data_IF_993874513448
#
_entry.id   IF_993874513448
#
_cell.length_a   1.000
_cell.length_b   1.000
_cell.length_c   1.000
_cell.angle_alpha   90.00
_cell.angle_beta   90.00
_cell.angle_gamma   90.00
#
_symmetry.space_group_name_H-M   'P 1'
#
loop_
_entity.id
_entity.type
_entity.pdbx_description
1 polymer ?
#
# COMPACT_ATOMS: atom_id res chain seq x y z
N UNK A 1 -29.34 10.07 -9.52
CA UNK A 1 -29.52 8.72 -8.39
C UNK A 1 -28.00 8.87 -7.36
N UNK A 2 -28.47 8.61 -6.50
CA UNK A 2 -27.54 9.09 -4.73
C UNK A 2 -26.45 7.95 -4.91
N UNK A 3 -25.23 8.45 -3.90
CA UNK A 3 -24.21 7.38 -4.16
C UNK A 3 -24.80 5.82 -3.80
N UNK A 4 -25.41 5.95 -2.70
CA UNK A 4 -26.21 4.93 -1.95
C UNK A 4 -27.17 3.90 -3.08
N UNK A 5 -28.26 4.69 -3.83
CA UNK A 5 -28.49 3.97 -5.15
C UNK A 5 -27.85 3.45 -5.94
N UNK A 6 -26.64 4.52 -6.20
CA UNK A 6 -25.88 3.35 -7.38
C UNK A 6 -24.84 2.57 -7.28
N UNK A 7 -24.30 2.28 -5.63
CA UNK A 7 -23.51 1.61 -5.20
C UNK A 7 -24.03 -0.07 -5.21
N UNK A 8 -25.20 -0.26 -5.34
CA UNK A 8 -25.87 -1.68 -5.06
C UNK A 8 -25.66 -2.12 -6.18
N UNK A 9 -25.98 -1.03 -7.31
CA UNK A 9 -25.77 -1.34 -9.09
C UNK A 9 -24.61 -1.60 -9.55
N UNK A 10 -23.56 -1.60 -8.57
CA UNK A 10 -21.96 -1.13 -9.16
C UNK A 10 -21.69 -2.88 -9.03
N UNK A 11 -21.65 -3.76 -10.17
CA UNK A 11 -21.12 -5.12 -9.87
C UNK A 11 -20.01 -5.69 -10.33
N UNK A 12 -19.18 -4.74 -10.78
CA UNK A 12 -18.11 -4.59 -11.28
C UNK A 12 -16.79 -3.00 -11.31
N UNK A 13 -15.46 -4.02 -10.78
CA UNK A 13 -14.80 -2.77 -10.84
C UNK A 13 -13.44 -3.48 -11.91
N UNK A 14 -12.73 -2.58 -13.02
CA UNK A 14 -11.91 -3.22 -14.00
C UNK A 14 -10.75 -2.22 -14.03
N UNK A 15 -9.70 -3.23 -13.46
CA UNK A 15 -8.11 -2.88 -13.80
C UNK A 15 -7.45 -3.37 -14.67
N UNK A 16 -7.07 -3.27 -16.31
CA UNK A 16 -6.65 -4.02 -16.86
C UNK A 16 -7.15 -5.47 -16.69
N UNK A 17 -6.14 -6.41 -16.36
CA UNK A 17 -6.98 -7.75 -16.32
C UNK A 17 -7.31 -8.25 -14.48
N UNK A 18 -7.37 -7.24 -13.88
CA UNK A 18 -8.02 -7.12 -12.73
C UNK A 18 -9.01 -6.91 -12.36
N UNK A 19 -9.78 -7.59 -11.98
CA UNK A 19 -11.57 -7.47 -12.12
C UNK A 19 -12.11 -8.07 -10.44
N UNK A 20 -12.78 -6.88 -9.96
CA UNK A 20 -13.58 -7.12 -8.62
C UNK A 20 -14.86 -7.34 -9.15
N UNK A 21 -15.47 -8.36 -9.22
CA UNK A 21 -16.95 -8.24 -8.43
C UNK A 21 -17.99 -8.34 -7.34
N UNK A 22 -18.71 -7.59 -7.40
CA UNK A 22 -19.78 -6.93 -6.12
C UNK A 22 -20.84 -7.38 -6.41
N UNK A 23 -20.85 -8.53 -5.39
CA UNK A 23 -23.09 -9.10 -5.66
C UNK A 23 -23.16 -9.41 -4.41
N UNK A 24 -24.12 -9.87 -4.18
CA UNK A 24 -24.97 -10.50 -3.25
C UNK A 24 -24.57 -11.90 -3.09
N UNK A 25 -24.64 -12.89 -2.57
CA UNK A 25 -24.41 -14.31 -2.70
C UNK A 25 -25.34 -14.99 -3.72
N UNK A 26 -26.55 -14.81 -3.70
CA UNK A 26 -27.93 -15.17 -4.60
C UNK A 26 -27.18 -15.02 -5.80
N UNK A 27 -26.56 -13.54 -6.34
CA UNK A 27 -26.34 -13.54 -7.58
C UNK A 27 -25.10 -13.52 -8.05
N UNK A 28 -24.09 -13.61 -7.17
CA UNK A 28 -22.59 -13.84 -7.77
C UNK A 28 -22.28 -15.08 -8.73
N UNK A 29 -23.05 -15.97 -8.37
CA UNK A 29 -22.48 -17.43 -9.00
C UNK A 29 -23.21 -17.21 -10.75
N UNK A 30 -24.63 -16.26 -10.52
CA UNK A 30 -25.18 -16.08 -12.28
C UNK A 30 -23.84 -15.15 -12.79
N UNK A 31 -23.16 -13.83 -12.19
CA UNK A 31 -22.23 -12.66 -12.62
C UNK A 31 -20.88 -13.66 -12.95
N UNK A 32 -20.50 -14.76 -12.06
CA UNK A 32 -19.42 -15.43 -12.47
C UNK A 32 -19.47 -16.09 -13.64
N UNK A 33 -20.96 -16.69 -14.36
CA UNK A 33 -20.88 -17.62 -15.20
C UNK A 33 -21.12 -16.24 -16.44
N UNK A 34 -21.55 -15.30 -16.21
CA UNK A 34 -21.21 -14.26 -17.80
C UNK A 34 -19.90 -14.20 -17.79
N UNK A 35 -19.18 -13.25 -16.59
CA UNK A 35 -17.93 -13.24 -17.11
C UNK A 35 -17.24 -14.68 -18.02
N UNK A 36 -17.22 -15.50 -17.46
CA UNK A 36 -16.86 -17.35 -18.14
C UNK A 36 -17.13 -17.08 -19.43
N UNK A 37 -18.72 -17.05 -19.55
CA UNK A 37 -19.37 -16.98 -21.09
C UNK A 37 -18.83 -15.84 -22.34
N UNK A 38 -18.46 -14.26 -21.02
CA UNK A 38 -17.87 -13.66 -21.73
C UNK A 38 -16.67 -13.74 -22.63
N UNK A 39 -16.32 -13.89 -21.44
CA UNK A 39 -14.27 -14.56 -21.30
C UNK A 39 -14.05 -15.98 -22.80
N UNK A 40 -15.22 -16.58 -23.02
CA UNK A 40 -15.06 -17.45 -24.10
C UNK A 40 -14.98 -17.04 -25.32
N UNK A 41 -16.08 -15.92 -25.42
CA UNK A 41 -16.39 -15.29 -26.49
C UNK A 41 -15.34 -14.13 -26.95
N UNK A 42 -14.75 -13.74 -25.72
CA UNK A 42 -13.17 -12.91 -26.63
C UNK A 42 -12.33 -14.02 -26.74
N UNK A 43 -12.15 -14.83 -26.37
CA UNK A 43 -11.13 -15.68 -27.05
C UNK A 43 -9.44 -15.53 -25.78
N UNK A 44 -10.21 -15.07 -24.41
CA UNK A 44 -9.02 -15.37 -23.04
C UNK A 44 -9.80 -15.93 -21.80
N UNK A 45 -8.93 -16.34 -20.96
CA UNK A 45 -9.60 -17.17 -19.91
C UNK A 45 -9.00 -16.69 -18.65
N UNK A 46 -9.82 -16.58 -17.47
CA UNK A 46 -9.61 -16.28 -16.31
C UNK A 46 -8.49 -16.82 -15.83
N UNK A 47 -7.92 -16.44 -15.05
CA UNK A 47 -6.96 -17.82 -13.88
C UNK A 47 -7.61 -17.94 -12.88
N UNK A 48 -8.31 -19.10 -12.20
CA UNK A 48 -9.22 -19.14 -11.26
C UNK A 48 -8.14 -19.75 -9.93
N UNK A 49 -6.83 -19.75 -9.91
CA UNK A 49 -5.48 -20.02 -9.01
C UNK A 49 -5.18 -18.41 -8.35
N UNK A 50 -5.61 -17.65 -9.73
CA UNK A 50 -5.14 -15.98 -8.77
C UNK A 50 -6.18 -15.30 -8.61
N UNK A 51 -7.86 -15.91 -8.68
CA UNK A 51 -8.82 -15.06 -8.00
C UNK A 51 -9.11 -15.52 -6.84
N UNK A 52 -9.81 -14.79 -6.27
CA UNK A 52 -9.77 -15.03 -4.57
C UNK A 52 -11.51 -14.03 -4.22
N UNK A 53 -11.99 -15.29 -3.41
CA UNK A 53 -13.62 -14.96 -3.05
C UNK A 53 -13.25 -14.22 -1.65
N UNK A 54 -14.07 -13.21 -1.52
CA UNK A 54 -14.61 -12.43 -0.40
C UNK A 54 -15.32 -12.83 0.51
N UNK A 55 -15.78 -14.02 0.70
CA UNK A 55 -17.51 -13.87 1.34
C UNK A 55 -16.94 -14.08 3.32
N UNK A 56 -17.40 -13.27 3.78
CA UNK A 56 -17.14 -13.62 5.44
C UNK A 56 -17.73 -13.37 6.20
N UNK A 57 -19.12 -14.89 6.00
CA UNK A 57 -20.06 -15.46 6.69
C UNK A 57 -19.19 -16.77 7.13
N UNK A 58 -20.02 -17.14 7.99
CA UNK A 58 -19.53 -18.50 9.03
C UNK A 58 -19.70 -19.36 7.96
N UNK A 59 -21.00 -19.37 7.37
CA UNK A 59 -21.05 -20.80 5.99
C UNK A 59 -20.38 -20.33 4.64
N UNK A 60 -19.15 -20.27 4.09
CA UNK A 60 -18.88 -19.88 2.49
C UNK A 60 -19.63 -20.54 1.23
N UNK A 61 -20.11 -20.15 0.55
CA UNK A 61 -20.71 -20.98 -0.37
C UNK A 61 -18.99 -20.88 -1.24
N UNK A 62 -19.07 -22.52 -2.04
CA UNK A 62 -18.19 -22.33 -3.02
C UNK A 62 -18.64 -22.21 -3.87
N UNK A 63 -17.74 -20.88 -4.60
CA UNK A 63 -18.20 -20.54 -6.01
C UNK A 63 -16.76 -21.03 -6.99
N UNK A 64 -17.37 -21.27 -8.63
CA UNK A 64 -16.44 -21.68 -9.80
C UNK A 64 -16.63 -20.64 -10.27
N UNK A 65 -15.46 -20.69 -11.16
CA UNK A 65 -15.32 -20.71 -12.82
C UNK A 65 -14.55 -21.55 -13.59
N UNK A 66 -14.86 -22.17 -14.77
CA UNK A 66 -14.44 -23.17 -15.42
C UNK A 66 -14.93 -24.54 -14.56
N UNK A 67 -15.58 -24.53 -13.96
CA UNK A 67 -16.01 -25.90 -13.14
C UNK A 67 -14.55 -25.82 -11.73
N UNK A 68 -13.75 -25.03 -11.76
CA UNK A 68 -12.74 -24.95 -10.49
C UNK A 68 -13.15 -24.14 -9.73
N UNK A 69 -13.55 -24.37 -8.30
CA UNK A 69 -13.73 -23.92 -6.69
C UNK A 69 -12.52 -22.74 -6.60
N UNK A 70 -13.36 -21.46 -6.94
CA UNK A 70 -12.32 -20.49 -6.51
C UNK A 70 -11.80 -20.43 -4.67
N UNK A 71 -10.31 -20.28 -4.80
CA UNK A 71 -9.79 -19.86 -3.44
C UNK A 71 -10.24 -18.81 -2.85
N UNK A 72 -10.88 -19.31 -1.25
CA UNK A 72 -11.12 -17.95 -0.10
C UNK A 72 -10.02 -17.70 -0.02
N UNK A 73 -10.00 -16.08 0.63
CA UNK A 73 -9.36 -15.13 1.25
C UNK A 73 -9.24 -14.26 1.35
N UNK A 74 -9.05 -12.85 2.04
CA UNK A 74 -9.23 -11.45 1.45
C UNK A 74 -9.32 -10.60 2.78
N UNK A 75 -8.49 -10.98 3.54
CA UNK A 75 -7.65 -9.59 4.52
C UNK A 75 -6.32 -9.62 4.09
N UNK A 76 -6.33 -8.30 4.07
CA UNK A 76 -4.79 -7.28 3.94
C UNK A 76 -4.31 -7.79 5.18
N UNK A 77 -3.41 -9.15 4.61
CA UNK A 77 -2.22 -9.50 6.10
C UNK A 77 -1.71 -8.76 6.08
N UNK A 78 -1.02 -7.81 7.12
CA UNK A 78 -0.10 -6.51 6.68
C UNK A 78 1.34 -7.37 7.47
N UNK A 79 1.54 -8.97 7.86
CA UNK A 79 2.80 -9.27 7.87
C UNK A 79 2.96 -10.33 6.80
N UNK A 80 2.36 -10.94 5.74
CA UNK A 80 2.42 -11.19 4.35
C UNK A 80 2.87 -10.29 3.52
N UNK A 81 1.88 -8.69 3.50
CA UNK A 81 2.30 -7.66 2.52
C UNK A 81 4.27 -7.57 3.32
N UNK A 82 4.56 -7.42 4.80
CA UNK A 82 6.00 -7.07 4.68
C UNK A 82 6.38 -8.00 4.03
N UNK A 83 6.50 -8.84 4.81
CA UNK A 83 7.26 -10.33 4.01
C UNK A 83 7.24 -10.60 2.96
N UNK A 84 6.24 -10.20 2.09
CA UNK A 84 7.08 -10.29 0.33
C UNK A 84 7.35 -9.25 0.03
N UNK A 85 6.97 -7.82 0.40
CA UNK A 85 7.54 -6.62 0.07
C UNK A 85 9.61 -6.19 0.40
N UNK A 86 9.67 -6.98 1.69
CA UNK A 86 11.17 -7.15 1.95
C UNK A 86 11.49 -8.21 0.98
N UNK A 87 10.92 -9.42 1.10
CA UNK A 87 11.55 -10.46 0.39
C UNK A 87 12.02 -10.03 -1.19
N UNK A 88 11.03 -9.04 -2.21
CA UNK A 88 11.06 -8.53 -2.90
C UNK A 88 12.44 -7.37 -3.34
N UNK A 89 12.54 -6.32 -2.16
CA UNK A 89 13.38 -5.18 -2.42
C UNK A 89 14.74 -5.58 -1.66
N UNK A 90 14.81 -7.19 -0.96
CA UNK A 90 15.83 -7.49 -0.56
C UNK A 90 16.29 -8.03 -1.84
N UNK A 91 15.97 -8.65 -2.96
CA UNK A 91 16.04 -9.64 -4.18
C UNK A 91 16.63 -8.52 -4.78
N UNK A 92 16.05 -7.26 -4.93
CA UNK A 92 16.51 -6.26 -5.93
C UNK A 92 17.84 -5.37 -5.65
N UNK A 93 17.31 -5.71 -4.02
CA UNK A 93 19.37 -4.93 -3.89
C UNK A 93 20.44 -5.99 -3.91
N UNK A 94 20.18 -7.32 -3.44
CA UNK A 94 20.95 -7.47 -4.12
C UNK A 94 22.16 -7.69 -5.48
N UNK A 95 20.47 -7.75 -6.70
CA UNK A 95 20.72 -7.99 -7.81
C UNK A 95 21.52 -6.32 -8.30
N UNK A 96 20.88 -4.88 -7.19
CA UNK A 96 21.94 -4.00 -7.32
C UNK A 96 23.11 -3.67 -7.01
N UNK A 97 23.44 -4.88 -5.87
CA UNK A 97 24.61 -4.55 -5.42
C UNK A 97 25.63 -5.82 -6.32
N UNK A 98 25.27 -6.62 -6.93
CA UNK A 98 26.35 -7.10 -7.99
C UNK A 98 26.69 -6.10 -9.14
N UNK A 99 25.44 -5.43 -9.67
CA UNK A 99 25.81 -4.36 -10.73
C UNK A 99 26.84 -3.53 -9.96
N UNK A 100 27.27 -2.68 -8.92
CA UNK A 100 28.14 -2.10 -8.62
C UNK A 100 27.49 -1.43 -7.22
N UNK A 101 26.28 -1.44 -6.94
CA UNK A 101 25.55 -0.61 -5.66
C UNK A 101 26.27 -1.14 -4.44
N UNK A 102 27.58 -1.29 -3.96
CA UNK A 102 28.07 -1.81 -3.29
C UNK A 102 29.51 -0.73 -2.89
N UNK A 103 30.51 -1.20 -1.44
CA UNK A 103 30.99 0.02 -1.47
C UNK A 103 32.20 0.55 -1.98
N UNK A 104 32.78 -0.44 -2.94
CA UNK A 104 33.94 -0.62 -3.83
C UNK A 104 33.26 -0.42 -5.79
N UNK A 105 32.06 0.12 -5.82
CA UNK A 105 31.33 0.58 -6.87
C UNK A 105 30.91 1.79 -6.83
N UNK A 106 30.05 2.03 -7.22
CA UNK A 106 29.48 3.31 -7.34
C UNK A 106 29.25 4.52 -6.33
N UNK A 107 29.06 5.42 -6.35
CA UNK A 107 29.68 6.77 -5.10
C UNK A 107 28.39 6.78 -4.59
N UNK A 108 28.70 6.71 -3.20
CA UNK A 108 27.83 6.25 -1.92
C UNK A 108 25.82 6.99 -2.46
N UNK A 109 26.48 8.22 -2.80
CA UNK A 109 25.58 9.55 -3.11
C UNK A 109 24.70 8.95 -4.15
N UNK A 110 24.92 8.18 -5.75
CA UNK A 110 24.37 7.56 -6.19
C UNK A 110 24.17 6.09 -5.82
N UNK A 111 24.54 5.50 -5.36
CA UNK A 111 23.72 4.00 -4.67
C UNK A 111 22.95 4.42 -3.67
N UNK A 112 22.92 5.31 -2.79
CA UNK A 112 21.93 5.40 -2.20
C UNK A 112 20.43 6.01 -2.66
N UNK A 113 21.00 7.38 -4.21
CA UNK A 113 19.55 7.47 -4.82
C UNK A 113 18.96 6.09 -5.81
N UNK A 114 19.33 5.30 -5.90
CA UNK A 114 19.50 4.16 -6.84
C UNK A 114 18.34 3.13 -5.69
N UNK A 115 18.73 2.84 -4.19
CA UNK A 115 18.48 2.18 -3.27
C UNK A 115 17.08 3.32 -3.46
N UNK A 116 16.94 4.53 -2.98
CA UNK A 116 15.56 5.56 -2.51
C UNK A 116 14.78 5.01 -3.78
N UNK A 117 15.20 5.22 -5.42
CA UNK A 117 14.09 5.03 -6.40
C UNK A 117 13.70 3.66 -7.00
N UNK A 118 14.62 2.85 -6.57
CA UNK A 118 14.18 1.22 -7.11
C UNK A 118 13.91 0.15 -5.56
N UNK A 119 14.40 0.64 -5.10
CA UNK A 119 14.53 -0.81 -4.33
C UNK A 119 13.08 -0.30 -3.00
N UNK A 120 13.29 1.22 -2.62
CA UNK A 120 12.53 1.41 -1.37
C UNK A 120 10.96 1.52 -2.33
N UNK A 121 10.43 1.99 -3.41
CA UNK A 121 8.79 1.66 -3.51
C UNK A 121 8.74 0.00 -3.68
N UNK A 122 9.33 -1.07 -4.07
CA UNK A 122 9.47 -1.67 -3.57
C UNK A 122 8.82 -2.12 -2.00
N UNK A 123 9.34 -2.19 -1.19
CA UNK A 123 9.13 -1.97 0.27
C UNK A 123 7.76 -1.19 0.50
N UNK A 124 7.60 -0.07 -0.16
CA UNK A 124 6.53 1.05 0.33
C UNK A 124 5.53 0.54 0.00
N UNK A 125 5.34 -0.31 -1.07
CA UNK A 125 4.31 -0.98 -1.64
C UNK A 125 2.80 -1.15 -0.74
N UNK A 126 1.82 -0.70 -0.86
CA UNK A 126 0.18 -1.31 -0.08
C UNK A 126 0.73 -0.44 1.63
N UNK A 127 1.90 -0.01 2.31
CA UNK A 127 2.26 0.71 3.26
C UNK A 127 0.90 1.84 3.28
N UNK A 128 0.90 2.72 2.31
CA UNK A 128 0.30 4.13 2.38
C UNK A 128 -1.74 3.79 2.80
N UNK A 129 -1.80 2.20 3.01
CA UNK A 129 -3.31 1.94 2.91
C UNK A 129 -3.80 0.79 3.94
N UNK A 130 -2.16 1.06 4.76
CA UNK A 130 -2.58 -0.72 5.98
C UNK A 130 -2.15 0.46 7.30
N UNK A 131 -2.47 -0.28 8.44
CA UNK A 131 -1.84 0.03 10.02
C UNK A 131 -0.62 -0.84 9.99
N UNK A 132 -0.07 -0.05 10.96
CA UNK A 132 1.26 -1.24 11.38
C UNK A 132 1.53 -0.80 12.85
N UNK A 133 1.98 -2.01 13.61
CA UNK A 133 2.41 -1.96 15.33
C UNK A 133 4.00 -1.67 15.02
N UNK A 134 4.72 -1.31 16.36
CA UNK A 134 5.80 -1.21 16.58
C UNK A 134 6.99 -2.20 15.78
N UNK A 135 6.28 -3.29 15.84
CA UNK A 135 7.09 -4.93 15.93
C UNK A 135 6.82 -5.01 14.25
N UNK A 136 5.71 -4.15 13.19
CA UNK A 136 5.82 -4.69 11.81
C UNK A 136 6.85 -3.14 11.41
N UNK A 137 7.03 -1.88 12.08
CA UNK A 137 7.28 -1.03 11.76
C UNK A 137 8.69 -1.42 11.91
N UNK A 138 9.19 -1.93 12.96
CA UNK A 138 10.73 -2.24 13.36
C UNK A 138 11.36 -2.99 12.23
N UNK A 139 10.54 -4.20 11.95
CA UNK A 139 10.40 -5.11 10.71
C UNK A 139 10.88 -4.16 9.51
N UNK A 140 9.90 -3.02 9.47
CA UNK A 140 10.42 -2.73 7.54
C UNK A 140 11.73 -1.88 8.22
N UNK A 141 12.32 -1.22 9.36
CA UNK A 141 12.86 -0.49 9.02
C UNK A 141 14.26 -1.24 9.17
N UNK A 142 13.94 -1.86 9.42
CA UNK A 142 15.34 -3.54 9.45
C UNK A 142 15.76 -3.86 7.95
N UNK A 143 14.84 -3.87 7.16
CA UNK A 143 15.16 -4.42 5.64
C UNK A 143 15.65 -2.62 5.41
N UNK A 144 15.32 -1.62 5.14
CA UNK A 144 16.10 -0.39 5.05
C UNK A 144 17.41 -0.48 5.94
N UNK A 145 17.73 -0.69 7.17
CA UNK A 145 19.05 -0.60 6.97
C UNK A 145 19.75 -1.67 6.71
N UNK A 146 19.10 -2.48 6.75
CA UNK A 146 20.14 -3.88 5.63
C UNK A 146 20.82 -3.71 4.26
N UNK A 147 19.38 -2.36 3.48
CA UNK A 147 20.55 -1.81 1.99
C UNK A 147 20.88 -1.11 2.50
N UNK A 148 20.75 0.02 3.54
CA UNK A 148 21.64 0.71 3.44
C UNK A 148 23.23 0.09 4.30
N UNK A 149 23.39 -0.61 4.83
CA UNK A 149 24.72 -1.68 4.92
C UNK A 149 25.23 -1.76 3.98
N UNK A 150 24.45 -2.33 2.75
CA UNK A 150 25.36 -3.30 1.80
C UNK A 150 25.83 -1.93 0.49
N UNK A 151 25.11 -0.61 0.73
CA UNK A 151 25.91 0.11 0.02
C UNK A 151 27.26 1.22 0.81
N UNK A 152 27.02 1.30 2.46
CA UNK A 152 28.01 1.82 3.37
C UNK A 152 29.08 0.98 3.29
N UNK A 153 28.98 -0.30 3.19
CA UNK A 153 30.17 -1.33 3.70
C UNK A 153 30.39 -1.64 4.66
N UNK A 154 29.02 -1.66 5.69
CA UNK A 154 28.80 -1.66 7.41
C UNK A 154 28.47 -2.99 7.34
N UNK A 155 29.19 -3.55 8.81
CA UNK A 155 28.95 -5.14 9.48
C UNK A 155 27.59 -4.85 9.85
N UNK A 156 26.80 -6.11 9.95
CA UNK A 156 25.86 -6.00 10.43
C UNK A 156 25.14 -5.72 11.70
N UNK A 157 26.10 -5.36 12.69
CA UNK A 157 25.47 -5.09 14.12
C UNK A 157 25.91 -3.09 13.81
N UNK A 158 26.63 -2.99 12.83
CA UNK A 158 26.83 -1.26 12.89
C UNK A 158 25.64 -0.93 13.30
N UNK A 159 25.54 0.45 14.26
CA UNK A 159 24.66 1.15 14.49
C UNK A 159 23.96 2.11 13.42
N UNK A 160 23.36 1.80 12.61
CA UNK A 160 22.48 2.25 11.03
C UNK A 160 22.27 4.10 11.48
N UNK A 161 21.80 4.23 12.60
CA UNK A 161 21.34 5.50 12.66
C UNK A 161 21.59 6.63 12.28
N UNK A 162 22.94 6.63 11.54
CA UNK A 162 23.59 7.57 10.76
C UNK A 162 23.65 7.69 9.33
N UNK A 163 23.19 6.24 8.98
CA UNK A 163 23.05 6.30 7.54
C UNK A 163 21.86 6.72 6.91
N UNK A 164 20.74 6.29 7.17
CA UNK A 164 19.65 7.28 7.03
C UNK A 164 19.84 8.94 6.74
N UNK A 165 20.31 9.52 7.98
CA UNK A 165 20.83 10.88 7.83
C UNK A 165 21.69 11.32 6.32
N UNK A 166 22.73 10.74 6.33
CA UNK A 166 23.80 10.95 4.87
C UNK A 166 22.97 10.14 4.04
N UNK A 167 22.40 9.57 4.05
CA UNK A 167 21.30 9.27 2.87
C UNK A 167 20.48 10.26 2.46
N UNK A 168 19.74 10.99 3.67
CA UNK A 168 18.69 12.01 3.31
C UNK A 168 17.30 11.46 3.31
N UNK A 169 17.49 10.28 4.02
CA UNK A 169 16.22 8.68 4.19
C UNK A 169 15.60 9.40 5.64
N UNK A 170 14.37 9.45 5.79
CA UNK A 170 13.38 9.44 6.53
C UNK A 170 13.75 8.00 7.28
N UNK A 171 13.48 7.84 8.70
CA UNK A 171 12.42 6.44 9.17
C UNK A 171 11.80 5.54 8.22
N UNK A 172 11.42 4.69 8.18
CA UNK A 172 10.01 3.70 7.82
C UNK A 172 9.14 4.02 8.47
N UNK A 173 9.06 4.34 10.12
CA UNK A 173 8.15 4.82 10.58
C UNK A 173 7.33 6.17 10.47
N UNK A 174 8.79 7.15 10.14
CA UNK A 174 8.00 8.67 9.29
C UNK A 174 7.45 8.46 8.02
N UNK A 175 8.51 7.41 7.29
CA UNK A 175 7.36 7.42 5.53
C UNK A 175 6.66 6.87 5.86
N UNK A 176 6.06 5.58 6.51
CA UNK A 176 4.58 5.49 6.68
C UNK A 176 3.88 6.29 6.70
N UNK A 177 3.81 7.11 7.58
CA UNK A 177 2.95 8.27 8.27
C UNK A 177 3.12 9.17 6.99
N UNK A 178 3.71 9.52 6.49
CA UNK A 178 3.85 10.11 4.71
C UNK A 178 3.28 9.95 3.98
N UNK A 179 3.28 8.18 3.91
CA UNK A 179 2.56 7.63 2.86
C UNK A 179 1.14 7.78 2.87
N UNK A 180 0.46 7.15 4.68
CA UNK A 180 -0.76 7.56 4.78
C UNK A 180 -1.38 8.92 4.60
N UNK A 181 -0.77 9.72 5.23
CA UNK A 181 -1.54 11.54 5.22
C UNK A 181 -1.33 11.60 3.47
N UNK A 182 -0.67 11.18 2.48
CA UNK A 182 -0.30 11.37 1.03
C UNK A 182 -1.52 10.71 0.35
N UNK A 183 -1.75 9.70 0.61
CA UNK A 183 -3.30 8.62 0.44
C UNK A 183 -4.66 9.13 1.03
N UNK A 184 -4.57 9.85 2.65
CA UNK A 184 -5.69 10.28 2.81
C UNK A 184 -5.96 11.88 1.51
N UNK A 185 -4.79 12.53 1.53
CA UNK A 185 -4.67 13.93 1.22
C UNK A 185 -5.59 13.53 -0.43
N UNK A 186 -4.92 12.82 -1.15
CA UNK A 186 -5.46 12.17 -2.54
C UNK A 186 -6.56 11.81 -2.71
N UNK A 187 -7.01 10.99 -1.55
CA UNK A 187 -8.29 10.37 -1.70
C UNK A 187 -9.68 11.74 -1.62
N UNK A 188 -9.08 12.75 -0.77
CA UNK A 188 -9.77 14.36 -0.75
C UNK A 188 -9.95 14.55 -2.31
N UNK A 189 -9.41 14.95 -3.19
CA UNK A 189 -8.69 15.25 -4.85
C UNK A 189 -9.13 14.23 -5.63
N UNK A 190 -9.53 13.21 -5.52
CA UNK A 190 -10.25 12.30 -6.54
C UNK A 190 -11.24 13.07 -7.35
N UNK A 191 -11.83 13.00 -8.83
CA UNK A 191 -13.03 12.84 -9.42
C UNK A 191 -13.82 12.63 -8.82
N UNK A 192 -14.88 13.69 -9.13
CA UNK A 192 -16.21 13.05 -8.34
C UNK A 192 -16.84 12.21 -9.14
N UNK A 193 -16.64 11.50 -10.20
CA UNK A 193 -16.87 10.11 -10.84
C UNK A 193 -16.10 8.87 -10.30
N UNK A 194 -14.89 9.07 -9.73
CA UNK A 194 -14.18 7.94 -8.46
C UNK A 194 -14.84 7.19 -7.81
N UNK A 195 -15.07 6.19 -7.69
CA UNK A 195 -15.82 5.08 -6.23
C UNK A 195 -15.47 5.72 -4.86
N UNK A 196 -13.86 5.71 -4.69
CA UNK A 196 -13.06 6.06 -3.48
C UNK A 196 -13.90 7.79 -3.19
N UNK A 197 -13.95 8.79 -3.86
CA UNK A 197 -14.92 9.81 -3.83
C UNK A 197 -16.25 9.67 -3.61
N UNK A 198 -17.16 8.97 -4.07
CA UNK A 198 -18.40 8.46 -3.74
C UNK A 198 -18.61 7.99 -2.55
N UNK A 199 -17.96 7.26 -2.00
CA UNK A 199 -18.08 6.63 -0.99
C UNK A 199 -17.67 7.15 0.23
N UNK A 200 -16.40 8.03 -0.36
CA UNK A 200 -15.86 8.73 0.98
C UNK A 200 -16.54 9.31 2.33
N UNK A 201 -17.68 10.14 2.09
CA UNK A 201 -18.69 10.22 3.05
C UNK A 201 -19.27 9.49 3.67
N UNK A 202 -19.55 8.29 3.45
CA UNK A 202 -19.95 7.40 4.45
C UNK A 202 -18.71 6.37 5.08
N UNK A 203 -17.56 6.58 4.27
CA UNK A 203 -16.42 5.21 4.75
C UNK A 203 -15.63 6.16 5.95
N UNK A 204 -15.67 7.90 5.76
CA UNK A 204 -14.39 8.25 6.47
C UNK A 204 -15.25 8.33 8.12
N UNK A 205 -16.29 8.47 8.87
CA UNK A 205 -16.77 8.41 9.73
C UNK A 205 -16.98 7.00 10.49
N UNK A 206 -17.14 5.79 9.44
CA UNK A 206 -17.03 4.33 10.15
C UNK A 206 -15.90 4.11 11.05
N UNK A 207 -15.95 4.13 12.30
CA UNK A 207 -15.16 3.37 13.12
C UNK A 207 -14.57 2.02 13.08
N UNK A 208 -13.68 1.95 12.73
CA UNK A 208 -12.57 0.94 12.36
C UNK A 208 -12.63 0.48 10.89
N UNK A 209 -13.44 1.38 9.77
CA UNK A 209 -12.71 1.75 8.74
C UNK A 209 -11.32 1.98 8.56
N UNK A 210 -10.77 1.60 7.59
CA UNK A 210 -9.05 1.78 7.29
C UNK A 210 -9.19 3.34 7.23
N UNK A 211 -9.64 4.15 6.07
CA UNK A 211 -9.45 5.49 6.09
C UNK A 211 -9.61 6.46 7.77
N UNK A 212 -10.55 5.88 8.08
CA UNK A 212 -11.01 6.09 9.28
C UNK A 212 -9.60 6.20 10.31
N UNK A 213 -9.35 4.97 10.59
CA UNK A 213 -8.08 4.76 11.39
C UNK A 213 -6.75 5.25 10.58
N UNK A 214 -6.25 5.70 9.70
CA UNK A 214 -5.32 6.18 9.00
C UNK A 214 -5.47 7.63 9.38
N UNK A 215 -6.58 8.60 9.27
CA UNK A 215 -6.96 9.83 9.33
C UNK A 215 -6.42 10.11 11.24
N UNK A 216 -6.21 8.81 12.19
CA UNK A 216 -5.89 9.01 13.33
C UNK A 216 -4.40 9.32 13.26
N UNK A 217 -3.83 8.93 12.00
CA UNK A 217 -2.22 9.15 12.08
C UNK A 217 -1.66 10.74 12.69
N UNK A 218 -0.41 10.46 13.13
CA UNK A 218 -0.12 12.06 13.83
C UNK A 218 0.42 13.06 12.98
N UNK A 219 0.92 12.69 11.54
CA UNK A 219 0.64 13.95 10.63
C UNK A 219 0.00 14.21 10.35
N UNK A 220 -1.37 13.74 9.96
CA UNK A 220 -2.69 13.61 9.65
C UNK A 220 -3.60 14.36 10.11
N UNK A 221 -2.91 14.15 11.72
CA UNK A 221 -3.81 14.75 12.69
C UNK A 221 -3.17 16.13 13.13
N UNK A 222 -1.75 16.45 12.57
CA UNK A 222 -1.35 17.86 12.62
C UNK A 222 -2.01 18.75 11.40
N UNK A 223 -2.38 18.66 10.56
CA UNK A 223 -3.20 18.99 9.47
C UNK A 223 -4.65 20.09 9.97
N UNK A 224 -4.80 21.30 9.11
CA UNK A 224 -6.42 21.67 9.45
C UNK A 224 -7.58 20.67 9.63
N UNK A 225 -8.42 20.74 9.87
CA UNK A 225 -9.74 19.72 10.82
C UNK A 225 -10.62 19.84 9.16
N UNK A 226 -10.57 20.86 8.45
CA UNK A 226 -11.23 20.74 7.20
C UNK A 226 -10.76 20.61 6.08
N UNK A 227 -11.03 19.45 5.23
CA UNK A 227 -10.13 18.48 4.00
C UNK A 227 -10.08 19.79 2.90
N UNK A 228 -11.48 20.19 3.01
CA UNK A 228 -11.60 21.81 1.87
C UNK A 228 -11.06 22.55 1.88
N UNK A 229 -9.53 22.82 2.71
CA UNK A 229 -8.94 24.61 2.92
C UNK A 229 -7.86 23.57 3.28
N UNK A 230 -7.09 22.53 2.82
CA UNK A 230 -6.27 21.80 2.44
C UNK A 230 -5.14 21.19 1.52
N UNK A 231 -4.54 22.70 1.43
CA UNK A 231 -4.13 22.79 0.04
C UNK A 231 -2.60 22.23 0.13
N UNK A 232 -1.80 22.06 -1.42
CA UNK A 232 -0.87 21.25 -1.38
C UNK A 232 0.92 21.92 -0.60
N UNK A 233 0.67 23.03 -0.53
CA UNK A 233 1.73 24.19 0.13
C UNK A 233 1.33 23.62 1.62
N UNK A 234 0.00 23.45 2.54
CA UNK A 234 0.69 23.39 4.15
C UNK A 234 0.51 21.93 4.16
N UNK A 235 0.31 21.02 2.99
CA UNK A 235 0.48 19.16 2.88
C UNK A 235 1.84 19.45 3.15
N UNK A 236 2.43 20.16 2.40
CA UNK A 236 4.25 20.15 2.40
C UNK A 236 4.73 20.78 3.47
N UNK A 237 4.39 21.55 3.79
CA UNK A 237 4.56 22.63 5.36
C UNK A 237 4.72 21.62 6.38
N UNK A 238 3.64 21.35 6.62
CA UNK A 238 3.24 20.02 7.63
C UNK A 238 4.13 18.57 7.78
N UNK A 239 4.40 17.93 6.39
CA UNK A 239 5.74 17.19 6.31
C UNK A 239 6.72 17.23 6.52
N UNK A 240 7.08 19.21 6.16
CA UNK A 240 8.54 19.07 6.52
C UNK A 240 9.25 19.44 8.35
N UNK A 241 7.59 20.49 8.68
CA UNK A 241 7.73 20.26 10.21
C UNK A 241 8.04 19.10 10.72
N UNK A 242 6.78 17.89 10.23
CA UNK A 242 6.94 16.46 10.99
C UNK A 242 8.15 15.98 11.07
N UNK A 243 9.07 16.01 9.94
CA UNK A 243 10.03 15.72 9.56
C UNK A 243 11.47 16.25 10.05
N UNK A 244 11.23 17.06 10.82
CA UNK A 244 11.94 18.03 11.34
C UNK A 244 11.98 18.02 13.14
N UNK A 245 10.65 17.64 13.45
CA UNK A 245 10.58 16.87 15.16
C UNK A 245 11.17 15.43 14.95
N UNK A 246 10.54 15.38 13.95
CA UNK A 246 11.41 13.67 13.98
C UNK A 246 12.94 13.35 14.02
N UNK A 247 13.71 14.35 13.37
CA UNK A 247 14.99 14.60 13.96
C UNK A 247 15.27 15.05 14.64
N UNK A 248 15.02 16.36 15.91
CA UNK A 248 15.15 16.33 16.95
C UNK A 248 15.05 15.55 17.68
N UNK A 249 13.85 14.55 17.96
CA UNK A 249 13.94 13.37 18.89
C UNK A 249 14.83 12.63 18.91
N UNK A 250 15.55 12.46 17.62
CA UNK A 250 16.72 11.43 17.95
C UNK A 250 18.24 12.17 18.24
N UNK A 251 17.92 13.39 18.09
CA UNK A 251 19.61 14.10 18.83
C UNK A 251 19.55 13.95 20.28
#
# INVERSE_FOLDING_TARGET
MSPLETIPLLNCLLYADDVVLIAERTTMTSLLRKCEEHSLQMGYRWNPSKCVILDNQLEPIPYTIYNRVLPQGGYLDSDELIRRNSSKALATMNVLNSIGINPSGFSRLLSTRFSAHIVRPQLEYGLAINRFNNTQLKSIEDVQDTCLRKIYGAREKTFTKVMPHLAKLPLMADRVHILQAQFLYRSLRLPDDALLCRLLPHIRHIRGHQWFLLSKTPLWQSLPSTGEELDKYMFKTAKKRFLQQSLEKRQ
#
